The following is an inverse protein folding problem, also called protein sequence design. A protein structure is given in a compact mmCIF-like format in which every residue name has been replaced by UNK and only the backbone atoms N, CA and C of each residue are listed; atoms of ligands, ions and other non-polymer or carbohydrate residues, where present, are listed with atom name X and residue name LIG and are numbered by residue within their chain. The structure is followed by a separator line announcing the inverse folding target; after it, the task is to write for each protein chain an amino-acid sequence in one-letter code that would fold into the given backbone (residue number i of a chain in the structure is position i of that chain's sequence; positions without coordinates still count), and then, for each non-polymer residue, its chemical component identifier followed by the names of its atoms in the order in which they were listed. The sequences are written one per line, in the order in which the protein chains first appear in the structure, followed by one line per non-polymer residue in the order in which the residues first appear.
data_IF_073614906037
#
_entry.id   IF_073614906037
#
_cell.length_a   1.000
_cell.length_b   1.000
_cell.length_c   1.000
_cell.angle_alpha   90.00
_cell.angle_beta   90.00
_cell.angle_gamma   90.00
#
_symmetry.space_group_name_H-M   'P 1'
#
loop_
_entity.id
_entity.type
_entity.pdbx_description
1 polymer ?
#
# COMPACT_ATOMS: atom_id res chain seq x y z
N UNK A 1 22.32 27.09 -18.00
CA UNK A 1 21.62 26.11 -18.31
C UNK A 1 20.65 25.00 -17.61
N UNK A 2 21.05 24.99 -16.47
CA UNK A 2 19.97 23.37 -15.99
C UNK A 2 18.70 23.93 -16.15
N UNK A 3 18.31 25.69 -15.70
CA UNK A 3 16.71 25.68 -15.72
C UNK A 3 15.98 25.57 -16.88
N UNK A 4 16.85 25.67 -18.41
CA UNK A 4 16.09 24.84 -19.22
C UNK A 4 15.55 23.81 -19.46
N UNK A 5 16.09 22.58 -19.03
CA UNK A 5 16.78 21.22 -18.55
C UNK A 5 15.01 21.23 -18.52
N UNK A 6 14.90 21.47 -16.78
CA UNK A 6 14.00 21.16 -15.65
C UNK A 6 12.56 21.62 -16.67
N UNK A 7 12.77 22.97 -17.18
CA UNK A 7 11.44 23.74 -17.40
C UNK A 7 10.86 22.76 -18.90
N UNK A 8 11.77 21.96 -19.57
CA UNK A 8 11.41 21.23 -20.52
C UNK A 8 11.12 19.77 -20.29
N UNK A 9 11.60 19.17 -19.19
CA UNK A 9 11.09 18.02 -18.41
C UNK A 9 9.89 18.18 -18.12
N UNK A 10 9.87 19.31 -17.38
CA UNK A 10 8.11 19.62 -16.55
C UNK A 10 7.08 19.37 -17.69
N UNK A 11 7.60 20.00 -18.79
CA UNK A 11 6.59 20.48 -19.79
C UNK A 11 6.09 18.84 -20.44
N UNK A 12 7.21 18.55 -20.57
CA UNK A 12 6.68 17.02 -21.20
C UNK A 12 6.14 15.68 -20.35
N UNK A 13 5.94 16.10 -19.22
CA UNK A 13 5.63 15.25 -18.01
C UNK A 13 3.99 15.49 -17.75
N UNK A 14 3.50 16.98 -18.26
CA UNK A 14 2.16 17.41 -18.25
C UNK A 14 1.48 16.76 -19.63
N UNK A 15 1.65 16.46 -20.49
CA UNK A 15 1.56 16.08 -22.00
C UNK A 15 0.71 14.71 -21.79
N UNK A 16 1.70 13.58 -21.25
CA UNK A 16 1.17 12.58 -21.16
C UNK A 16 -0.34 12.14 -20.34
N UNK A 17 -1.23 12.77 -20.26
CA UNK A 17 -2.53 12.76 -19.75
C UNK A 17 -3.19 11.51 -20.39
N UNK A 18 -2.65 10.36 -20.58
CA UNK A 18 -3.93 9.53 -21.27
C UNK A 18 -4.67 9.03 -20.73
N UNK A 19 -6.15 9.10 -20.71
CA UNK A 19 -6.86 8.21 -19.56
C UNK A 19 -7.20 6.70 -20.38
N UNK A 20 -6.63 5.87 -19.53
CA UNK A 20 -6.43 4.71 -19.83
C UNK A 20 -7.66 4.18 -19.03
N UNK A 21 -8.64 3.38 -19.44
CA UNK A 21 -9.48 2.52 -18.93
C UNK A 21 -9.02 1.08 -18.66
N UNK A 22 -9.12 1.27 -17.24
CA UNK A 22 -8.42 -0.48 -16.85
C UNK A 22 -9.07 -0.95 -17.01
N UNK A 23 -8.63 -2.61 -16.64
CA UNK A 23 -9.66 -3.75 -16.75
C UNK A 23 -9.15 -4.40 -15.25
N UNK A 24 -10.02 -4.74 -15.07
CA UNK A 24 -10.06 -5.56 -13.32
C UNK A 24 -8.98 -6.86 -14.11
N UNK A 25 -8.11 -7.48 -12.87
CA UNK A 25 -7.42 -8.22 -13.06
C UNK A 25 -7.39 -9.40 -12.27
N UNK A 26 -7.21 -10.86 -12.51
CA UNK A 26 -6.82 -11.16 -10.88
C UNK A 26 -5.73 -11.50 -11.11
N UNK A 27 -5.39 -12.27 -9.63
CA UNK A 27 -3.77 -12.74 -9.13
C UNK A 27 -3.76 -13.83 -8.50
N UNK A 28 -3.05 -14.93 -8.68
CA UNK A 28 -3.23 -16.37 -7.71
C UNK A 28 -2.00 -16.64 -6.82
N UNK A 29 -1.86 -16.61 -6.47
CA UNK A 29 -0.98 -17.27 -4.95
C UNK A 29 -0.95 -18.30 -4.52
N UNK A 30 -0.42 -19.63 -4.03
CA UNK A 30 -0.30 -20.61 -3.76
C UNK A 30 0.94 -21.11 -2.89
N UNK A 31 0.70 -21.82 -1.74
CA UNK A 31 1.31 -21.77 -0.81
C UNK A 31 0.66 -23.30 0.09
N UNK A 32 1.18 -24.27 -0.37
CA UNK A 32 0.71 -25.59 0.45
C UNK A 32 -0.47 -26.24 -0.19
N UNK A 33 -1.15 -26.23 0.42
CA UNK A 33 -2.85 -26.93 0.32
C UNK A 33 -3.80 -25.13 0.21
N UNK A 34 -3.10 -24.47 0.69
CA UNK A 34 -3.77 -22.64 0.35
C UNK A 34 -3.96 -22.28 -1.13
N UNK A 35 -5.05 -21.96 -1.68
CA UNK A 35 -4.98 -21.13 -3.05
C UNK A 35 -5.66 -19.95 -2.50
N UNK A 36 -5.13 -18.53 -2.75
CA UNK A 36 -5.75 -17.50 -2.52
C UNK A 36 -5.92 -16.64 -4.21
N UNK A 37 -6.55 -16.03 -4.56
CA UNK A 37 -7.16 -15.60 -5.84
C UNK A 37 -7.58 -14.09 -5.37
N UNK A 38 -7.03 -13.04 -5.86
CA UNK A 38 -7.18 -11.21 -5.78
C UNK A 38 -7.51 -10.61 -7.21
N UNK A 39 -8.93 -10.50 -7.18
CA UNK A 39 -9.76 -9.03 -8.04
C UNK A 39 -9.25 -7.79 -7.30
N UNK A 40 -8.82 -7.10 -8.58
CA UNK A 40 -8.36 -5.92 -8.66
C UNK A 40 -7.92 -4.80 -10.13
N UNK A 41 -7.99 -3.67 -9.73
CA UNK A 41 -8.50 -2.73 -10.65
C UNK A 41 -6.68 -2.51 -11.10
N UNK A 42 -5.77 -2.32 -9.96
CA UNK A 42 -4.38 -1.74 -10.00
C UNK A 42 -3.30 -2.74 -9.49
N UNK A 43 -2.20 -2.10 -9.30
CA UNK A 43 -1.24 -2.92 -8.75
C UNK A 43 -0.78 -1.98 -6.88
N UNK A 44 -2.17 -2.94 -6.00
CA UNK A 44 -1.96 -2.37 -4.92
C UNK A 44 -1.10 -3.02 -4.02
N UNK A 45 -0.50 -2.36 -2.75
CA UNK A 45 0.13 -3.26 -2.14
C UNK A 45 -0.64 -4.17 -0.93
N UNK A 46 -2.21 -4.41 -1.03
CA UNK A 46 -2.91 -5.44 -1.04
C UNK A 46 -2.85 -6.99 -2.21
N UNK A 47 -1.92 -6.51 -2.55
CA UNK A 47 -1.34 -7.68 -3.61
C UNK A 47 -0.48 -8.62 -2.54
N UNK A 48 0.56 -7.49 -2.44
CA UNK A 48 1.61 -8.21 -1.13
C UNK A 48 1.01 -8.94 -0.24
N UNK A 49 0.15 -8.23 0.62
CA UNK A 49 -0.49 -8.62 1.74
C UNK A 49 -1.04 -9.84 1.35
N UNK A 50 -2.03 -10.35 0.26
CA UNK A 50 -2.70 -11.68 -0.07
C UNK A 50 -1.41 -12.81 -0.16
N UNK A 51 -0.73 -12.54 -0.58
CA UNK A 51 0.40 -12.92 -0.61
C UNK A 51 0.79 -13.69 0.66
N UNK A 52 1.60 -12.63 1.39
CA UNK A 52 1.83 -12.86 3.20
C UNK A 52 0.31 -13.84 3.83
N UNK A 53 -0.84 -13.46 3.48
CA UNK A 53 -2.04 -14.26 3.93
C UNK A 53 -1.95 -15.69 3.57
N UNK A 54 -1.62 -15.61 2.20
CA UNK A 54 -1.99 -16.96 1.36
C UNK A 54 -0.55 -17.65 2.38
N UNK A 55 0.82 -18.02 2.72
CA UNK A 55 2.03 -18.22 3.45
C UNK A 55 1.48 -18.22 4.87
N UNK A 56 0.80 -17.65 5.62
CA UNK A 56 0.32 -17.92 6.77
C UNK A 56 -0.88 -18.35 6.61
N UNK A 57 -1.63 -18.85 6.58
CA UNK A 57 -2.96 -19.57 6.42
C UNK A 57 -2.51 -21.18 5.61
N UNK A 58 -1.32 -20.98 5.38
CA UNK A 58 -1.06 -23.07 4.81
C UNK A 58 0.25 -22.89 5.90
N UNK A 59 0.63 -22.36 6.88
CA UNK A 59 1.50 -22.08 8.31
C UNK A 59 -0.11 -22.61 9.31
N UNK A 60 -0.41 -21.69 9.14
CA UNK A 60 -2.00 -22.13 10.07
C UNK A 60 -2.41 -23.57 9.99
N UNK A 61 -2.54 -23.91 8.76
CA UNK A 61 -4.05 -24.63 8.47
C UNK A 61 -2.35 -26.15 8.45
N UNK A 62 -1.33 -26.32 8.23
CA UNK A 62 -0.55 -27.50 8.67
C UNK A 62 -0.09 -27.80 9.91
N UNK A 63 -0.02 -26.55 10.80
CA UNK A 63 0.29 -26.90 12.23
C UNK A 63 -1.35 -27.46 12.57
N UNK A 64 -2.41 -26.80 12.21
CA UNK A 64 -3.73 -27.60 12.33
C UNK A 64 -3.77 -29.09 11.96
N UNK A 65 -2.63 -29.78 11.52
CA UNK A 65 -3.32 -30.71 10.50
C UNK A 65 -4.41 -30.70 9.63
N UNK A 66 -4.66 -29.97 8.76
CA UNK A 66 -5.54 -29.60 7.57
C UNK A 66 -4.80 -29.78 6.06
N UNK A 67 -4.71 -31.09 5.65
CA UNK A 67 -4.48 -31.40 4.43
C UNK A 67 -5.28 -31.04 3.27
N UNK A 68 -6.91 -30.80 3.11
CA UNK A 68 -7.51 -30.90 2.32
C UNK A 68 -7.02 -29.34 1.57
N UNK A 69 -7.88 -29.18 0.50
CA UNK A 69 -7.04 -27.88 -0.42
C UNK A 69 -8.63 -26.46 0.22
N UNK A 70 -7.67 -25.42 0.50
CA UNK A 70 -8.13 -24.09 0.87
C UNK A 70 -8.39 -23.19 -0.08
N UNK A 71 -9.39 -22.79 -0.45
CA UNK A 71 -9.43 -21.40 -1.40
C UNK A 71 -9.79 -20.33 -0.67
N UNK A 72 -9.06 -18.97 -0.97
CA UNK A 72 -9.34 -17.85 0.09
C UNK A 72 -9.11 -16.67 -1.45
N UNK A 73 -10.89 -15.90 -1.24
CA UNK A 73 -11.11 -15.22 -2.43
C UNK A 73 -11.18 -13.78 -2.29
N UNK A 74 -10.45 -12.58 -2.35
CA UNK A 74 -10.91 -11.39 -2.00
C UNK A 74 -10.68 -10.61 -3.36
N UNK A 75 -11.87 -10.09 -3.25
CA UNK A 75 -12.16 -8.34 -4.05
C UNK A 75 -12.11 -7.44 -3.51
N UNK A 76 -10.88 -7.15 -3.80
CA UNK A 76 -10.77 -5.66 -3.72
C UNK A 76 -11.71 -4.63 -4.37
N UNK A 77 -12.55 -3.64 -3.38
CA UNK A 77 -12.67 -2.87 -3.28
C UNK A 77 -12.21 -1.48 -3.12
N UNK A 78 -11.07 -1.49 -4.60
CA UNK A 78 -10.16 0.00 -4.52
C UNK A 78 -10.90 1.39 -4.89
N UNK A 79 -12.42 1.06 -5.09
CA UNK A 79 -13.06 2.17 -5.73
C UNK A 79 -13.93 2.93 -4.29
N UNK A 80 -14.07 2.13 -2.80
CA UNK A 80 -14.71 2.49 -1.87
C UNK A 80 -15.89 2.38 -2.19
N UNK A 81 -17.35 1.35 -3.39
CA UNK A 81 -18.58 1.41 -3.90
C UNK A 81 -19.13 0.44 -2.59
N UNK A 82 -18.50 -0.61 -1.71
CA UNK A 82 -19.39 -1.54 -1.53
C UNK A 82 -18.54 -1.68 0.09
N UNK A 83 -19.92 -2.03 0.75
CA UNK A 83 -19.69 -2.37 1.99
C UNK A 83 -18.83 -3.82 1.78
N UNK A 84 -18.08 -4.28 3.12
CA UNK A 84 -17.01 -4.86 3.35
C UNK A 84 -18.13 -6.71 3.83
N UNK A 85 -17.85 -7.51 2.70
CA UNK A 85 -18.49 -8.65 3.11
C UNK A 85 -17.70 -10.04 3.49
N UNK A 86 -17.66 -10.87 4.90
CA UNK A 86 -16.66 -11.97 4.31
C UNK A 86 -18.16 -13.45 4.35
N UNK A 87 -18.05 -13.94 3.58
CA UNK A 87 -18.58 -15.12 3.10
C UNK A 87 -17.67 -16.61 3.52
N UNK A 88 -17.92 -17.47 4.12
CA UNK A 88 -17.40 -19.12 4.48
C UNK A 88 -18.22 -19.80 3.81
N UNK A 89 -17.84 -21.09 3.58
CA UNK A 89 -18.34 -22.47 3.00
C UNK A 89 -17.31 -23.50 3.36
N UNK A 90 -17.57 -24.48 3.78
CA UNK A 90 -17.56 -25.80 4.16
C UNK A 90 -17.94 -26.52 3.61
N UNK A 91 -17.27 -27.37 2.09
CA UNK A 91 -18.25 -28.17 1.55
C UNK A 91 -17.01 -28.90 0.36
N UNK A 92 -16.83 -30.19 0.70
CA UNK A 92 -15.19 -30.91 0.58
C UNK A 92 -14.06 -29.62 0.78
N UNK A 93 -14.03 -28.82 1.08
CA UNK A 93 -12.90 -27.86 0.75
C UNK A 93 -13.50 -26.25 1.67
N UNK A 94 -12.28 -25.88 2.51
CA UNK A 94 -12.53 -24.57 2.94
C UNK A 94 -12.57 -23.63 1.80
N UNK A 95 -13.23 -22.72 1.89
CA UNK A 95 -13.68 -21.21 1.23
C UNK A 95 -14.03 -20.24 1.97
N UNK A 96 -13.04 -19.68 1.64
CA UNK A 96 -13.30 -18.13 2.41
C UNK A 96 -13.33 -16.74 1.10
N UNK A 97 -14.21 -16.37 1.63
CA UNK A 97 -14.32 -15.02 0.41
C UNK A 97 -14.47 -13.69 1.21
N UNK A 98 -13.75 -12.71 0.64
CA UNK A 98 -13.95 -11.40 1.49
C UNK A 98 -13.53 -10.26 0.06
N UNK A 99 -14.98 -9.43 0.43
CA UNK A 99 -14.89 -8.40 -0.19
C UNK A 99 -14.69 -7.13 0.62
N UNK A 100 -13.64 -6.31 0.29
CA UNK A 100 -13.18 -5.27 1.51
C UNK A 100 -12.14 -4.03 0.51
N UNK A 101 -11.98 -3.27 1.30
CA UNK A 101 -11.30 -2.13 0.63
C UNK A 101 -9.49 -2.72 1.03
N UNK A 102 -9.89 -3.19 2.37
CA UNK A 102 -8.67 -3.27 3.41
C UNK A 102 -8.37 -5.02 3.65
N UNK A 103 -7.88 -6.13 3.79
CA UNK A 103 -8.04 -6.99 4.10
C UNK A 103 -6.74 -6.74 5.26
N UNK A 104 -7.48 -8.14 6.76
CA UNK A 104 -6.86 -7.87 7.88
C UNK A 104 -6.03 -9.25 7.99
N UNK A 105 -4.94 -9.25 7.94
CA UNK A 105 -4.23 -10.41 8.19
C UNK A 105 -4.87 -11.57 9.47
N UNK A 106 -4.60 -11.10 10.56
CA UNK A 106 -5.30 -11.63 12.16
C UNK A 106 -6.93 -12.10 12.01
N UNK A 107 -7.66 -10.68 11.41
CA UNK A 107 -9.07 -11.59 10.96
C UNK A 107 -9.28 -12.77 9.99
N UNK A 108 -8.24 -12.46 9.07
CA UNK A 108 -8.56 -13.80 8.13
C UNK A 108 -8.03 -14.98 8.58
N UNK A 109 -6.52 -14.92 9.19
CA UNK A 109 -6.45 -15.93 9.86
C UNK A 109 -7.25 -16.63 10.43
N UNK A 110 -7.88 -15.83 11.70
CA UNK A 110 -9.09 -16.33 13.03
C UNK A 110 -9.87 -16.91 12.41
N UNK A 111 -10.48 -16.34 11.13
CA UNK A 111 -11.52 -17.09 10.29
C UNK A 111 -11.44 -18.53 9.92
N UNK A 112 -9.87 -18.38 9.07
CA UNK A 112 -9.81 -19.71 8.86
C UNK A 112 -9.64 -20.75 10.16
N UNK A 113 -8.97 -20.32 11.04
CA UNK A 113 -8.81 -21.13 11.93
C UNK A 113 -9.91 -21.48 12.66
N UNK A 114 -11.41 -21.09 12.57
CA UNK A 114 -12.65 -21.42 13.26
C UNK A 114 -13.14 -21.99 12.30
N UNK A 115 -13.07 -21.81 11.13
CA UNK A 115 -13.48 -22.81 9.59
C UNK A 115 -12.61 -24.48 9.67
N UNK A 116 -11.64 -24.05 10.27
CA UNK A 116 -10.74 -25.13 10.14
C UNK A 116 -11.22 -26.12 11.34
N UNK A 117 -11.48 -25.74 12.39
CA UNK A 117 -11.93 -26.37 13.26
C UNK A 117 -13.36 -27.11 13.11
N UNK A 118 -14.74 -26.56 13.04
CA UNK A 118 -15.81 -27.04 12.07
C UNK A 118 -15.29 -27.91 10.94
N UNK A 119 -14.81 -27.74 9.91
CA UNK A 119 -14.29 -28.60 9.16
C UNK A 119 -14.21 -30.11 9.46
N UNK A 120 -13.43 -29.85 10.63
CA UNK A 120 -12.68 -31.25 11.48
C UNK A 120 -13.42 -31.92 11.59
N UNK A 121 -14.92 -31.23 12.84
CA UNK A 121 -15.86 -31.79 13.36
C UNK A 121 -17.32 -31.89 12.78
N UNK A 122 -17.38 -31.29 11.60
CA UNK A 122 -18.42 -31.52 10.44
C UNK A 122 -18.05 -31.27 9.15
N UNK A 123 -18.67 -32.11 8.17
CA UNK A 123 -17.88 -31.82 6.91
C UNK A 123 -18.82 -31.46 6.12
N UNK A 124 -20.04 -31.38 6.38
CA UNK A 124 -21.55 -30.76 5.43
C UNK A 124 -21.34 -29.36 5.64
N UNK A 125 -21.95 -29.02 4.95
CA UNK A 125 -22.43 -27.82 4.17
C UNK A 125 -22.68 -26.71 5.15
N UNK A 126 -22.15 -25.56 5.67
CA UNK A 126 -22.58 -24.66 6.52
C UNK A 126 -22.09 -23.24 5.59
N UNK A 127 -23.13 -22.64 5.30
CA UNK A 127 -22.53 -21.31 5.29
C UNK A 127 -22.68 -20.30 6.61
N UNK A 128 -21.84 -19.76 7.16
CA UNK A 128 -21.63 -19.16 8.38
C UNK A 128 -21.64 -17.68 8.18
N UNK A 129 -22.60 -16.65 8.79
CA UNK A 129 -22.16 -15.66 8.79
C UNK A 129 -21.44 -15.26 9.78
N UNK A 130 -20.01 -15.38 9.83
CA UNK A 130 -18.55 -15.74 10.81
C UNK A 130 -18.25 -14.44 11.55
N UNK A 131 -18.80 -13.33 10.84
CA UNK A 131 -18.00 -11.75 11.98
C UNK A 131 -18.14 -11.66 13.52
N UNK A 132 -19.64 -12.13 13.52
CA UNK A 132 -19.28 -12.18 15.35
C UNK A 132 -19.55 -13.12 15.80
N UNK A 133 -19.32 -14.36 15.59
CA UNK A 133 -18.86 -15.95 15.93
C UNK A 133 -17.13 -15.84 16.00
N UNK A 134 -16.51 -16.15 14.93
CA UNK A 134 -15.00 -16.27 15.31
C UNK A 134 -14.33 -14.83 16.14
N UNK A 135 -14.68 -13.75 15.45
CA UNK A 135 -14.04 -12.48 16.11
C UNK A 135 -14.49 -12.07 17.50
N UNK A 136 -15.13 -12.85 18.53
CA UNK A 136 -15.36 -12.72 19.79
C UNK A 136 -14.66 -13.36 20.24
N UNK A 137 -13.88 -14.48 20.11
CA UNK A 137 -12.98 -15.74 20.79
C UNK A 137 -11.67 -14.88 21.23
N UNK A 138 -11.63 -15.52 22.10
CA UNK A 138 -9.81 -15.33 22.06
C UNK A 138 -8.89 -16.00 21.06
N UNK A 139 -7.87 -15.08 21.03
CA UNK A 139 -6.84 -15.96 19.96
C UNK A 139 -6.32 -17.32 20.58
N UNK A 140 -6.11 -18.15 19.52
CA UNK A 140 -5.35 -19.39 19.94
C UNK A 140 -3.64 -19.17 20.89
N UNK A 141 -3.19 -19.95 21.11
CA UNK A 141 -2.11 -19.72 21.13
C UNK A 141 -0.83 -20.07 19.62
N UNK A 142 -1.37 -20.47 18.75
CA UNK A 142 -0.81 -20.55 17.57
C UNK A 142 -1.16 -19.54 16.43
N UNK A 143 -2.43 -19.38 16.43
CA UNK A 143 -2.46 -17.76 16.08
C UNK A 143 -1.72 -16.62 16.39
N UNK A 144 -1.80 -16.99 17.62
CA UNK A 144 -0.76 -15.63 18.63
C UNK A 144 0.62 -16.01 17.72
N UNK A 145 0.96 -16.56 18.43
CA UNK A 145 2.20 -17.30 17.34
C UNK A 145 2.78 -16.78 16.07
N UNK A 146 1.93 -16.93 15.35
CA UNK A 146 1.81 -16.61 13.56
C UNK A 146 1.76 -15.16 13.55
N UNK A 147 0.83 -14.64 14.21
CA UNK A 147 0.83 -12.98 14.34
C UNK A 147 1.77 -12.31 14.40
N UNK A 148 2.40 -12.68 15.39
CA UNK A 148 3.90 -12.27 15.68
C UNK A 148 5.19 -12.36 15.16
N UNK A 149 5.20 -13.68 14.19
CA UNK A 149 5.68 -13.68 13.08
C UNK A 149 6.45 -12.70 12.32
N UNK A 150 7.54 -12.20 12.05
CA UNK A 150 8.35 -11.10 11.05
C UNK A 150 7.15 -11.90 9.33
N UNK A 151 7.07 -11.47 8.69
CA UNK A 151 6.40 -11.42 7.65
C UNK A 151 7.42 -10.49 6.63
N UNK A 152 8.07 -10.88 5.72
CA UNK A 152 8.56 -10.48 4.81
C UNK A 152 7.76 -9.66 3.60
N UNK A 153 7.98 -8.74 3.44
CA UNK A 153 7.15 -7.68 1.94
C UNK A 153 7.87 -9.02 0.36
N UNK A 154 6.87 -9.65 0.08
CA UNK A 154 7.01 -10.72 -1.34
C UNK A 154 7.67 -9.03 -2.58
N UNK A 155 8.25 -9.65 -3.09
CA UNK A 155 9.20 -9.23 -4.18
C UNK A 155 10.34 -8.53 -3.79
N UNK A 156 10.60 -8.74 -2.49
CA UNK A 156 12.41 -7.80 -2.79
C UNK A 156 13.73 -8.43 -2.95
N UNK A 157 13.50 -8.39 -4.36
CA UNK A 157 14.49 -9.22 -5.20
C UNK A 157 16.22 -7.95 -4.67
N UNK A 158 15.74 -7.02 -4.19
CA UNK A 158 17.02 -5.94 -4.04
C UNK A 158 17.48 -6.72 -2.58
N UNK A 159 19.20 -6.64 -2.40
CA UNK A 159 19.84 -6.86 -1.48
C UNK A 159 20.24 -5.95 -0.47
N UNK A 160 19.73 -4.49 -1.39
CA UNK A 160 20.09 -2.98 -0.44
C UNK A 160 18.77 -1.91 -0.28
N UNK A 161 18.88 -1.27 -0.39
CA UNK A 161 17.36 -0.01 0.24
C UNK A 161 16.50 -0.42 1.40
N UNK A 162 15.09 0.33 1.00
CA UNK A 162 14.71 0.26 2.07
C UNK A 162 13.47 -1.09 1.85
N UNK A 163 12.85 -1.63 2.97
CA UNK A 163 12.07 -2.59 2.76
C UNK A 163 11.15 -2.66 3.93
N UNK A 164 10.05 -3.14 3.96
CA UNK A 164 9.29 -3.53 5.18
C UNK A 164 8.83 -5.44 5.35
N UNK A 165 8.86 -5.45 6.81
CA UNK A 165 7.92 -6.40 7.05
C UNK A 165 6.84 -6.07 7.66
N UNK A 166 5.74 -7.51 8.15
CA UNK A 166 4.60 -7.36 8.83
C UNK A 166 4.37 -7.76 10.11
N UNK A 167 4.04 -7.35 10.75
CA UNK A 167 4.12 -8.37 12.47
C UNK A 167 3.33 -7.19 13.35
N UNK A 168 1.98 -8.01 13.96
CA UNK A 168 1.26 -8.15 14.39
C UNK A 168 0.13 -6.64 13.50
N UNK A 169 -0.08 -7.17 12.56
CA UNK A 169 -0.60 -6.11 11.72
C UNK A 169 -0.32 -5.21 11.33
N UNK A 170 1.19 -5.16 11.74
CA UNK A 170 1.73 -3.47 11.27
C UNK A 170 2.64 -3.59 10.43
N UNK A 171 2.76 -2.49 9.56
CA UNK A 171 4.30 -2.35 8.65
C UNK A 171 5.15 -1.85 9.91
N UNK A 172 6.57 -2.63 9.68
CA UNK A 172 7.79 -2.07 10.09
C UNK A 172 8.65 -1.73 9.00
N UNK A 173 9.08 -0.55 8.83
CA UNK A 173 9.85 0.04 7.43
C UNK A 173 11.72 0.16 8.41
N UNK A 174 12.49 -0.62 7.58
CA UNK A 174 14.23 -0.77 7.85
C UNK A 174 14.43 -0.84 6.52
N UNK A 175 16.19 -0.32 7.02
CA UNK A 175 16.99 -0.23 5.98
C UNK A 175 17.64 -1.43 5.71
N UNK A 176 17.80 -2.04 4.61
CA UNK A 176 18.54 -3.19 4.32
C UNK A 176 19.51 -3.31 3.63
N UNK A 177 21.24 -3.34 4.54
CA UNK A 177 22.33 -3.77 3.99
C UNK A 177 22.50 -4.54 3.70
N UNK A 178 23.64 -4.51 2.53
CA UNK A 178 24.15 -6.16 2.36
C UNK A 178 25.42 -6.62 3.20
N UNK A 179 25.82 -5.66 4.16
CA UNK A 179 26.90 -6.21 5.28
C UNK A 179 26.37 -6.04 6.36
N UNK A 180 25.60 -5.03 6.70
CA UNK A 180 25.17 -5.18 8.13
C UNK A 180 23.65 -5.62 8.35
N UNK A 181 23.94 -5.84 9.83
CA UNK A 181 22.17 -5.87 9.90
C UNK A 181 21.34 -5.55 9.72
N UNK A 182 19.79 -5.75 9.20
CA UNK A 182 19.29 -4.59 8.85
C UNK A 182 18.73 -3.38 9.77
N UNK A 183 18.71 -2.43 9.55
CA UNK A 183 18.85 -1.47 10.70
C UNK A 183 17.53 -0.65 10.72
N UNK A 184 16.47 -1.00 12.00
CA UNK A 184 14.81 -0.86 11.80
C UNK A 184 14.86 0.78 11.83
N UNK A 185 13.88 1.23 11.10
CA UNK A 185 13.41 2.65 10.80
C UNK A 185 12.66 2.67 11.67
N UNK A 186 12.86 4.23 12.54
CA UNK A 186 11.64 4.30 13.54
C UNK A 186 10.16 5.00 12.88
N UNK A 187 9.78 3.69 11.52
CA UNK A 187 8.44 3.88 11.32
C UNK A 187 7.34 2.54 11.16
N UNK A 188 6.26 2.74 11.84
CA UNK A 188 5.72 1.53 12.02
C UNK A 188 4.46 2.17 11.61
N UNK A 189 3.69 1.62 10.96
CA UNK A 189 1.98 1.79 10.39
C UNK A 189 1.21 0.76 9.73
N UNK A 190 0.16 1.13 10.75
CA UNK A 190 -1.19 0.22 11.01
C UNK A 190 -1.64 -0.26 9.66
N UNK A 191 -1.35 0.92 8.68
CA UNK A 191 -1.88 0.53 7.23
C UNK A 191 -1.02 0.92 6.02
N UNK A 192 -1.01 0.25 5.13
CA UNK A 192 -0.04 0.95 4.16
C UNK A 192 -1.27 1.19 2.69
N UNK A 193 -1.00 1.78 1.55
CA UNK A 193 -1.47 2.25 0.91
C UNK A 193 -0.85 1.88 -0.59
N UNK A 194 0.28 2.78 -0.33
CA UNK A 194 1.47 2.15 -1.62
C UNK A 194 2.99 2.45 -0.91
N UNK A 195 3.78 1.75 -1.53
CA UNK A 195 5.05 1.92 -0.93
C UNK A 195 5.89 1.95 -2.67
N UNK A 196 6.35 3.26 -2.89
CA UNK A 196 7.51 3.38 -3.69
C UNK A 196 8.97 3.91 -3.44
N UNK A 197 9.87 3.10 -3.48
CA UNK A 197 11.35 3.21 -3.80
C UNK A 197 11.77 4.29 -4.56
N UNK A 198 12.22 5.48 -4.09
CA UNK A 198 12.87 6.43 -4.69
C UNK A 198 14.40 7.09 -4.63
N UNK A 199 15.58 6.46 -5.63
CA UNK A 199 16.39 7.00 -5.33
C UNK A 199 17.04 6.46 -3.90
N UNK A 200 17.63 6.88 -3.04
CA UNK A 200 18.14 6.53 -1.40
C UNK A 200 17.10 5.80 -0.64
N UNK A 201 16.07 6.28 -0.78
CA UNK A 201 14.49 6.67 -0.49
C UNK A 201 13.42 6.11 -0.53
N UNK A 202 11.99 6.13 -0.30
CA UNK A 202 10.94 5.75 -0.17
C UNK A 202 10.16 6.55 0.08
N UNK A 203 8.82 6.71 -0.59
CA UNK A 203 7.63 7.25 -0.10
C UNK A 203 6.55 5.97 0.35
N UNK A 204 6.39 6.65 0.97
CA UNK A 204 5.16 5.64 1.74
C UNK A 204 3.43 6.33 2.22
N UNK A 205 2.90 5.75 1.62
CA UNK A 205 1.67 6.70 1.64
C UNK A 205 1.22 5.42 2.60
N UNK A 206 0.46 6.13 3.52
CA UNK A 206 -0.14 5.46 5.06
C UNK A 206 -1.52 5.22 4.14
N UNK A 207 -2.11 6.91 3.94
CA UNK A 207 -3.56 6.46 3.50
C UNK A 207 -3.70 6.92 2.22
N UNK A 208 -4.79 7.26 1.02
CA UNK A 208 -4.92 7.62 0.33
C UNK A 208 -4.73 9.04 -0.03
N UNK A 209 -4.23 9.99 0.69
CA UNK A 209 -3.44 11.56 0.74
C UNK A 209 -2.76 11.76 1.57
N UNK A 210 -1.93 10.88 2.39
CA UNK A 210 -1.06 11.03 3.24
C UNK A 210 -0.02 10.35 2.71
N UNK A 211 1.26 10.49 3.08
CA UNK A 211 2.37 10.09 3.19
C UNK A 211 3.92 10.25 3.97
N UNK A 212 4.89 10.08 4.19
CA UNK A 212 6.11 9.59 4.89
C UNK A 212 6.90 8.99 3.57
N UNK A 213 8.01 10.00 3.77
CA UNK A 213 9.50 9.85 3.28
C UNK A 213 10.41 9.06 4.28
N UNK A 214 11.19 8.13 3.90
CA UNK A 214 12.02 7.69 4.50
C UNK A 214 13.37 7.26 3.88
N UNK A 215 14.35 8.11 3.99
CA UNK A 215 15.82 8.35 3.05
C UNK A 215 17.03 7.99 4.26
N UNK A 216 18.25 7.57 3.11
CA UNK A 216 19.20 7.34 3.71
C UNK A 216 20.19 8.29 2.80
N UNK A 217 20.33 9.15 2.80
CA UNK A 217 21.31 10.42 1.50
C UNK A 217 21.88 10.71 2.20
N UNK A 218 21.69 11.52 3.09
CA UNK A 218 22.92 11.74 4.64
C UNK A 218 22.85 10.76 5.52
N UNK A 219 21.73 10.94 6.40
CA UNK A 219 21.32 10.16 7.35
C UNK A 219 20.28 9.08 7.30
N UNK A 220 19.94 7.92 7.85
CA UNK A 220 18.68 7.71 7.91
C UNK A 220 17.85 8.64 8.49
N UNK A 221 16.69 8.71 8.03
CA UNK A 221 16.30 9.88 8.52
C UNK A 221 14.46 9.94 7.36
N UNK A 222 13.18 10.00 8.71
CA UNK A 222 11.82 9.84 8.16
C UNK A 222 11.27 11.25 8.19
N UNK A 223 10.82 11.56 7.39
CA UNK A 223 10.36 12.92 7.26
C UNK A 223 8.77 13.22 7.88
N UNK A 224 8.51 14.28 8.31
CA UNK A 224 7.27 14.74 8.72
C UNK A 224 6.26 13.80 7.73
N UNK A 225 4.85 14.12 8.35
CA UNK A 225 4.06 13.32 7.78
C UNK A 225 3.11 14.23 6.47
N UNK A 226 3.31 14.46 5.35
CA UNK A 226 2.75 15.07 4.52
C UNK A 226 1.24 14.58 4.00
N UNK A 227 0.47 16.07 3.49
CA UNK A 227 -0.63 15.93 2.97
C UNK A 227 -1.07 16.16 1.69
N UNK A 228 -1.55 15.65 0.56
CA UNK A 228 -1.84 15.70 -0.59
C UNK A 228 -3.36 16.79 -0.36
N UNK A 229 -3.34 17.60 -1.06
CA UNK A 229 -4.46 19.20 -0.93
C UNK A 229 -5.71 18.14 -1.94
N UNK A 230 -6.68 18.39 -1.30
CA UNK A 230 -8.11 18.52 -2.20
C UNK A 230 -8.73 17.18 -2.28
N UNK A 231 -9.64 16.52 -3.08
CA UNK A 231 -10.43 15.97 -2.79
C UNK A 231 -10.05 14.65 -3.50
N UNK A 232 -9.23 13.84 -3.20
CA UNK A 232 -8.43 12.67 -3.93
C UNK A 232 -9.34 11.66 -4.02
N UNK A 233 -9.54 11.15 -5.66
CA UNK A 233 -10.00 10.10 -5.48
C UNK A 233 -9.00 8.38 -5.52
N UNK A 234 -9.67 7.84 -5.13
CA UNK A 234 -8.87 6.34 -4.34
C UNK A 234 -8.90 5.42 -5.23
N UNK A 235 -8.89 5.55 -6.19
CA UNK A 235 -8.94 4.13 -7.50
C UNK A 235 -8.09 3.42 -7.82
N UNK A 236 -6.84 4.27 -7.94
CA UNK A 236 -5.54 4.03 -8.33
C UNK A 236 -4.58 4.54 -7.34
N UNK A 237 -3.56 3.95 -7.33
CA UNK A 237 -2.03 3.99 -6.83
C UNK A 237 -2.03 5.22 -7.78
N UNK A 238 -0.79 6.16 -6.84
CA UNK A 238 0.06 7.50 -7.52
C UNK A 238 1.14 6.91 -8.58
N UNK A 239 1.41 7.31 -9.45
CA UNK A 239 2.25 7.97 -10.47
C UNK A 239 3.34 8.64 -9.66
N UNK A 240 4.65 7.89 -9.58
CA UNK A 240 5.93 9.03 -8.86
C UNK A 240 6.79 8.82 -9.74
N UNK A 241 7.42 10.43 -10.24
CA UNK A 241 8.38 10.57 -11.74
C UNK A 241 9.59 11.42 -10.60
N UNK A 242 10.40 10.93 -10.65
CA UNK A 242 11.88 11.55 -10.32
C UNK A 242 11.99 12.46 -11.66
N UNK A 243 12.49 14.35 -10.68
CA UNK A 243 12.92 15.04 -11.39
C UNK A 243 14.46 15.33 -11.05
N UNK A 244 15.07 14.41 -10.88
CA UNK A 244 16.50 14.73 -10.31
C UNK A 244 16.43 13.86 -9.26
N UNK A 245 17.93 13.95 -8.66
CA UNK A 245 18.14 13.08 -6.64
C UNK A 245 17.55 13.45 -5.84
N UNK A 246 16.61 14.73 -5.52
CA UNK A 246 15.65 15.02 -4.47
C UNK A 246 14.53 15.53 -4.59
N UNK A 247 14.22 15.43 -5.88
CA UNK A 247 12.97 15.68 -6.31
C UNK A 247 11.84 14.85 -6.86
N UNK A 248 10.73 14.30 -6.61
CA UNK A 248 9.56 13.53 -6.95
C UNK A 248 8.62 14.54 -7.16
N UNK A 249 8.03 14.07 -8.44
CA UNK A 249 6.19 14.54 -9.14
C UNK A 249 5.48 13.37 -8.81
N UNK A 250 4.37 13.68 -8.13
CA UNK A 250 3.42 12.95 -7.26
C UNK A 250 2.03 13.56 -8.21
N UNK A 251 1.81 11.98 -9.06
CA UNK A 251 0.81 12.24 -9.62
C UNK A 251 -0.62 11.75 -9.40
N UNK A 252 -2.06 12.78 -9.49
CA UNK A 252 -2.98 11.86 -8.50
C UNK A 252 -4.18 12.68 -8.97
N UNK A 253 -5.32 11.88 -8.75
CA UNK A 253 -6.44 12.53 -9.73
C UNK A 253 -7.34 12.99 -8.21
N UNK A 254 -8.11 14.24 -8.73
CA UNK A 254 -9.09 14.76 -7.84
C UNK A 254 -10.74 14.88 -8.55
N UNK A 255 -11.45 14.52 -7.66
CA UNK A 255 -13.15 15.32 -8.13
C UNK A 255 -12.89 16.69 -8.14
N UNK A 256 -13.58 17.27 -8.89
CA UNK A 256 -14.11 18.70 -9.00
C UNK A 256 -15.25 18.95 -7.68
N UNK A 257 -14.87 19.58 -7.58
CA UNK A 257 -16.19 20.42 -6.55
C UNK A 257 -17.48 20.54 -6.86
N UNK A 258 -17.27 21.38 -7.93
CA UNK A 258 -18.32 21.82 -8.93
C UNK A 258 -18.41 21.16 -10.44
N UNK A 259 -18.16 20.21 -10.88
CA UNK A 259 -18.19 19.14 -11.93
C UNK A 259 -17.75 18.10 -12.03
N UNK A 260 -18.44 16.92 -12.81
CA UNK A 260 -18.17 15.45 -13.00
C UNK A 260 -16.78 15.20 -13.51
N UNK A 261 -16.15 16.34 -14.06
CA UNK A 261 -14.75 16.05 -14.77
C UNK A 261 -13.94 15.85 -13.48
N UNK A 262 -12.63 15.23 -14.13
CA UNK A 262 -11.75 14.11 -13.35
C UNK A 262 -10.40 15.16 -13.59
N UNK A 263 -9.78 16.03 -12.67
CA UNK A 263 -8.58 17.14 -12.84
C UNK A 263 -7.60 15.92 -12.28
N UNK A 264 -6.28 15.98 -13.14
CA UNK A 264 -5.25 15.67 -13.19
C UNK A 264 -4.23 16.74 -12.03
N UNK A 265 -3.81 15.99 -11.03
CA UNK A 265 -2.68 17.06 -10.32
C UNK A 265 -1.46 16.63 -10.02
N UNK A 266 -0.67 17.09 -9.90
CA UNK A 266 1.11 16.76 -9.99
C UNK A 266 0.99 17.81 -8.44
N UNK A 267 1.89 17.21 -7.44
CA UNK A 267 2.54 17.53 -6.59
C UNK A 267 4.20 17.50 -6.69
N UNK A 268 4.60 18.31 -6.15
CA UNK A 268 6.42 17.89 -5.82
C UNK A 268 6.68 17.88 -4.93
N UNK A 269 7.20 16.83 -4.26
CA UNK A 269 8.15 16.59 -3.05
C UNK A 269 9.69 16.86 -3.10
N UNK A 270 10.14 17.78 -2.46
CA UNK A 270 11.74 18.21 -2.33
C UNK A 270 12.47 17.22 -0.91
N UNK A 271 12.68 16.80 -1.45
CA UNK A 271 13.35 15.78 -0.22
C UNK A 271 14.62 16.43 0.96
N UNK A 272 15.37 16.85 0.21
CA UNK A 272 16.62 18.17 0.68
C UNK A 272 15.54 18.51 1.87
N UNK A 273 14.95 19.77 1.54
CA UNK A 273 14.37 20.46 2.46
C UNK A 273 12.96 19.90 3.51
N UNK A 274 12.59 18.54 3.32
CA UNK A 274 11.12 17.70 3.59
C UNK A 274 10.06 18.70 2.79
N UNK A 275 10.12 19.06 1.87
CA UNK A 275 8.85 19.65 1.80
C UNK A 275 7.85 19.57 0.68
N UNK A 276 6.54 19.35 1.14
CA UNK A 276 5.62 19.04 -0.26
C UNK A 276 4.85 20.51 -1.45
N UNK A 277 5.40 20.87 -2.12
CA UNK A 277 4.62 21.71 -3.27
C UNK A 277 3.05 20.87 -3.95
N UNK A 278 1.82 21.09 -3.29
CA UNK A 278 0.79 20.58 -3.59
C UNK A 278 0.42 20.84 -4.47
N UNK A 279 0.65 22.02 -5.44
CA UNK A 279 -0.09 22.03 -7.08
C UNK A 279 1.41 22.72 -7.55
N UNK A 280 2.26 21.92 -8.66
CA UNK A 280 3.51 22.09 -9.21
C UNK A 280 2.78 23.22 -10.70
N UNK A 281 1.71 23.23 -11.29
CA UNK A 281 1.12 24.38 -11.79
C UNK A 281 1.07 25.04 -11.72
N UNK A 282 0.32 25.43 -10.24
CA UNK A 282 0.15 26.94 -9.62
C UNK A 282 1.39 27.29 -9.01
N UNK A 283 2.15 26.46 -8.19
CA UNK A 283 3.71 27.14 -7.79
C UNK A 283 4.51 27.58 -9.07
N UNK A 284 4.67 27.19 -10.69
CA UNK A 284 5.10 27.43 -11.70
C UNK A 284 4.50 28.89 -12.29
N UNK A 285 3.05 29.17 -12.45
CA UNK A 285 2.52 30.06 -12.80
C UNK A 285 2.78 31.25 -11.92
N UNK A 286 2.78 30.73 -10.93
CA UNK A 286 3.20 32.35 -9.86
C UNK A 286 4.96 32.69 -9.75
N UNK A 287 5.26 31.90 -10.16
CA UNK A 287 7.05 31.75 -9.89
C UNK A 287 7.78 32.29 -11.30
N UNK A 288 7.02 31.74 -12.20
CA UNK A 288 7.96 31.96 -13.85
C UNK A 288 6.99 32.87 -14.42
N UNK A 289 6.26 33.76 -13.81
CA UNK A 289 5.46 35.17 -14.82
C UNK A 289 6.18 36.21 -13.55
N UNK A 290 7.14 35.88 -12.46
CA UNK A 290 7.81 36.99 -12.07
C UNK A 290 8.88 36.99 -12.26
N UNK A 291 9.79 38.16 -12.72
CA UNK A 291 10.99 38.58 -12.66
C UNK A 291 11.89 37.65 -11.90
N UNK A 292 13.16 36.71 -12.11
CA UNK A 292 14.13 35.72 -11.79
C UNK A 292 14.56 36.15 -10.41
N UNK A 293 14.44 37.13 -10.03
CA UNK A 293 14.94 38.19 -8.85
C UNK A 293 14.13 37.92 -7.49
N UNK A 294 13.39 37.74 -7.72
CA UNK A 294 12.24 36.91 -6.47
C UNK A 294 12.47 35.24 -6.46
N UNK A 295 12.35 34.66 -6.84
CA UNK A 295 12.54 33.09 -6.72
C UNK A 295 13.46 32.61 -5.86
N UNK A 296 14.61 33.18 -5.29
CA UNK A 296 15.77 32.89 -4.50
C UNK A 296 14.77 33.53 -2.42
N UNK A 297 14.08 34.47 -2.54
CA UNK A 297 13.48 35.13 -1.79
C UNK A 297 12.11 34.44 -1.47
N UNK A 298 11.24 33.67 -2.07
CA UNK A 298 10.13 32.86 -2.38
C UNK A 298 10.60 31.80 -1.80
N UNK A 299 11.77 30.89 -1.85
CA UNK A 299 11.65 29.76 -1.16
C UNK A 299 12.62 29.29 0.20
N UNK A 300 13.02 30.66 0.31
CA UNK A 300 13.64 31.43 1.93
C UNK A 300 12.53 31.66 2.85
N UNK A 301 11.33 32.28 2.01
CA UNK A 301 10.54 33.06 2.93
C UNK A 301 9.11 31.97 3.58
N UNK A 302 9.16 30.66 2.75
CA UNK A 302 8.69 29.96 2.87
C UNK A 302 8.90 29.21 4.19
N UNK A 303 9.10 29.57 5.82
CA UNK A 303 9.42 29.40 7.46
C UNK A 303 8.03 29.89 7.83
N UNK A 304 7.58 28.94 8.20
CA UNK A 304 6.83 28.87 9.57
C UNK A 304 7.76 29.89 10.50
#
# INVERSE_FOLDING_TARGET
MMKKALLTAIFGIISLNTSFAHKDFFRTYRSGSVTSTIKTGYEYEELKKVEIITNLANTLLSEMGVRDSVSLFFDHDYTGSRDSNISASVNHKITLNQNARKFKIHTTLKLLEYLANEFKNDKEFRTVHIENIALNNENSPLLTKLINTKQQRPESPSTQGISYFIQNDQYHFYFKDPVSPPSEVNLILDELFQFERIGRGALIFDTDSTFYCISNITKPTVSTRHKLSGNIRKWKPYKITSLGDHNYAIQYSKKNENDIGIKNNTALYILEYDTLIPNLNTFLRKNVVLPASKLRKDIRSVSF
#
